data_IF_361631287596
#
_entry.id   IF_361631287596
#
_cell.length_a   1.000
_cell.length_b   1.000
_cell.length_c   1.000
_cell.angle_alpha   90.00
_cell.angle_beta   90.00
_cell.angle_gamma   90.00
#
_symmetry.space_group_name_H-M   'P 1'
#
loop_
_entity.id
_entity.type
_entity.pdbx_description
1 polymer ?
#
# COMPACT_ATOMS: atom_id res chain seq x y z
N UNK A 1 -10.41 18.72 18.48
CA UNK A 1 -8.92 18.03 18.81
C UNK A 1 -8.28 17.69 17.58
N UNK A 2 -7.22 18.20 17.10
CA UNK A 2 -6.36 18.15 15.84
C UNK A 2 -5.86 16.54 16.52
N UNK A 3 -5.69 15.51 15.51
CA UNK A 3 -5.07 14.55 15.61
C UNK A 3 -3.59 15.20 14.75
N UNK A 4 -2.95 15.90 14.99
CA UNK A 4 -1.34 16.10 14.60
C UNK A 4 -0.89 14.86 13.92
N UNK A 5 -1.04 14.26 12.71
CA UNK A 5 0.39 13.88 12.10
C UNK A 5 1.70 13.81 12.39
N UNK A 6 1.98 14.65 12.78
CA UNK A 6 3.14 15.48 13.19
C UNK A 6 4.22 15.03 14.21
N UNK A 7 3.28 13.74 14.60
CA UNK A 7 4.42 13.07 15.50
C UNK A 7 4.94 11.66 14.72
N UNK A 8 4.38 11.25 13.53
CA UNK A 8 5.05 10.25 12.65
C UNK A 8 5.55 10.63 11.45
N UNK A 9 5.81 11.95 11.22
CA UNK A 9 6.43 12.58 9.77
C UNK A 9 8.13 12.52 10.71
N UNK A 10 8.35 11.74 9.27
CA UNK A 10 9.88 11.98 9.09
C UNK A 10 10.34 13.77 8.83
N UNK A 11 11.65 14.28 9.74
CA UNK A 11 11.71 15.78 8.90
C UNK A 11 12.45 15.85 8.23
N UNK A 12 12.34 14.88 7.12
CA UNK A 12 12.87 15.10 5.81
C UNK A 12 12.07 14.89 4.31
N UNK A 13 11.73 15.50 3.64
CA UNK A 13 11.49 15.45 2.68
C UNK A 13 11.16 14.11 1.68
N UNK A 14 12.31 13.67 2.16
CA UNK A 14 12.04 12.32 1.05
C UNK A 14 11.87 11.28 1.78
N UNK A 15 11.94 11.40 3.12
CA UNK A 15 11.75 10.23 3.74
C UNK A 15 9.96 9.99 4.42
N UNK A 16 9.32 11.40 4.00
CA UNK A 16 7.96 11.66 3.96
C UNK A 16 7.51 11.05 2.97
N UNK A 17 7.69 11.17 1.75
CA UNK A 17 7.37 10.29 0.88
C UNK A 17 7.27 9.09 0.75
N UNK A 18 8.30 8.12 1.04
CA UNK A 18 8.40 7.22 0.97
C UNK A 18 7.65 6.32 1.92
N UNK A 19 7.19 7.11 3.65
CA UNK A 19 6.48 6.77 4.17
C UNK A 19 5.29 7.09 3.99
N UNK A 20 4.45 7.92 2.94
CA UNK A 20 3.25 7.89 2.71
C UNK A 20 2.60 6.92 1.55
N UNK A 21 3.51 6.20 0.83
CA UNK A 21 3.61 5.46 0.02
C UNK A 21 2.95 4.28 0.64
N UNK A 22 4.34 3.68 1.46
CA UNK A 22 3.98 2.56 2.71
C UNK A 22 2.87 2.49 3.46
N UNK A 23 2.38 3.22 3.57
CA UNK A 23 0.75 3.45 4.49
C UNK A 23 0.06 3.24 3.87
N UNK A 24 -0.16 4.10 2.15
CA UNK A 24 -1.16 3.87 1.24
C UNK A 24 -1.54 2.09 0.95
N UNK A 25 -0.09 1.67 0.75
CA UNK A 25 0.01 -0.20 0.16
C UNK A 25 -0.37 -0.46 1.49
N UNK A 26 -0.49 -0.57 3.20
CA UNK A 26 -0.46 -1.07 3.96
C UNK A 26 -2.36 -0.87 3.95
N UNK A 27 -2.72 -0.01 3.91
CA UNK A 27 -4.08 0.37 3.62
C UNK A 27 -4.97 -0.06 3.00
N UNK A 28 -4.86 -0.80 1.64
CA UNK A 28 -5.71 -1.53 0.94
C UNK A 28 -5.91 -3.11 1.46
N UNK A 29 -5.04 -3.48 2.23
CA UNK A 29 -5.12 -4.98 2.58
C UNK A 29 -6.80 -5.04 3.59
N UNK A 30 -7.87 -6.01 2.81
CA UNK A 30 -8.69 -5.99 3.81
C UNK A 30 -9.05 -7.35 3.84
N UNK A 31 -8.84 -8.75 3.01
CA UNK A 31 -9.23 -9.88 3.57
C UNK A 31 -8.11 -10.30 2.90
N UNK A 32 -7.02 -10.06 2.39
CA UNK A 32 -5.50 -10.65 2.34
C UNK A 32 -5.50 -11.42 0.86
N UNK A 33 -6.63 -11.03 -0.03
CA UNK A 33 -6.96 -11.59 -0.67
C UNK A 33 -5.47 -11.39 -2.45
N UNK A 34 -5.51 -12.72 -3.18
CA UNK A 34 -4.25 -12.32 -4.31
C UNK A 34 -4.46 -11.10 -5.16
N UNK A 35 -5.80 -11.09 -5.40
CA UNK A 35 -5.96 -9.06 -5.58
C UNK A 35 -5.33 -8.03 -4.82
N UNK A 36 -5.36 -8.09 -3.49
CA UNK A 36 -4.89 -7.38 -2.72
C UNK A 36 -3.43 -7.14 -2.30
N UNK A 37 -2.80 -8.61 -2.75
CA UNK A 37 -1.47 -8.76 -2.38
C UNK A 37 -0.81 -8.47 -3.95
N UNK A 38 -1.43 -8.61 -4.84
CA UNK A 38 -0.76 -8.47 -6.32
C UNK A 38 -1.10 -6.85 -6.20
N UNK A 39 -1.58 -6.40 -6.21
CA UNK A 39 -2.19 -4.56 -5.93
C UNK A 39 -0.95 -4.01 -5.36
N UNK A 40 -0.46 -4.61 -4.10
CA UNK A 40 0.79 -3.98 -3.95
C UNK A 40 1.98 -4.74 -4.07
N UNK A 41 2.07 -6.15 -4.60
CA UNK A 41 3.53 -6.24 -4.58
C UNK A 41 3.62 -6.57 -6.37
N UNK A 42 3.14 -6.35 -7.36
CA UNK A 42 3.34 -6.68 -8.42
C UNK A 42 4.39 -6.08 -9.31
N UNK A 43 4.68 -5.03 -9.00
CA UNK A 43 5.61 -4.39 -9.34
C UNK A 43 7.44 -4.47 -8.37
N UNK A 44 7.08 -5.50 -6.86
CA UNK A 44 8.11 -5.88 -6.74
C UNK A 44 9.05 -6.91 -6.99
N UNK A 45 8.85 -7.15 -8.12
CA UNK A 45 9.92 -8.20 -8.47
C UNK A 45 11.08 -8.56 -8.50
N UNK A 46 11.74 -9.71 -7.78
CA UNK A 46 13.15 -9.83 -7.38
C UNK A 46 13.16 -9.45 -5.76
N UNK A 47 11.97 -9.06 -5.33
CA UNK A 47 12.23 -8.77 -3.88
C UNK A 47 12.25 -10.35 -3.21
N UNK A 48 12.95 -10.11 -1.99
CA UNK A 48 12.75 -11.29 -0.86
C UNK A 48 11.92 -10.82 0.16
N UNK A 49 11.29 -11.94 0.60
CA UNK A 49 9.57 -12.36 1.67
C UNK A 49 10.14 -11.17 2.78
N UNK A 50 11.25 -10.59 3.05
CA UNK A 50 11.75 -9.80 4.50
C UNK A 50 12.04 -8.57 3.51
N UNK A 51 11.91 -8.53 2.35
CA UNK A 51 11.88 -6.64 1.78
C UNK A 51 10.24 -6.50 1.38
N UNK A 52 9.15 -7.74 1.09
CA UNK A 52 7.80 -7.54 0.53
C UNK A 52 7.01 -7.24 2.11
N UNK A 53 7.40 -7.87 3.26
CA UNK A 53 7.01 -8.00 4.66
C UNK A 53 7.56 -6.33 5.01
N UNK A 54 8.90 -5.89 5.40
CA UNK A 54 8.98 -4.72 5.34
C UNK A 54 8.52 -3.74 4.92
N UNK A 55 7.89 -3.64 3.59
CA UNK A 55 7.21 -2.28 2.82
C UNK A 55 6.06 -2.37 3.27
N UNK A 56 5.11 -3.46 3.96
CA UNK A 56 3.95 -3.76 4.56
C UNK A 56 4.22 -2.53 6.22
N UNK A 57 5.31 -1.98 6.56
CA UNK A 57 5.95 -1.75 7.76
C UNK A 57 5.54 -2.59 8.76
N UNK A 58 5.87 -4.36 8.72
CA UNK A 58 5.94 -4.88 9.77
C UNK A 58 7.77 -4.73 10.08
N UNK A 59 7.68 -5.08 11.54
CA UNK A 59 9.29 -5.06 12.23
C UNK A 59 9.70 -6.52 11.34
N UNK A 60 10.56 -6.76 11.83
CA UNK A 60 11.57 -8.24 11.74
C UNK A 60 11.06 -9.01 12.80
N UNK A 61 11.05 -8.58 13.80
CA UNK A 61 10.39 -9.13 15.08
C UNK A 61 9.05 -9.56 14.73
N UNK A 62 8.74 -9.25 14.21
CA UNK A 62 6.89 -9.80 13.70
C UNK A 62 6.77 -11.03 13.05
N UNK A 63 7.54 -10.88 12.15
CA UNK A 63 7.51 -12.05 10.97
C UNK A 63 8.61 -13.16 11.19
N UNK A 64 10.03 -12.61 11.86
CA UNK A 64 11.15 -13.70 11.84
C UNK A 64 10.83 -14.89 12.31
N UNK A 65 9.48 -15.20 13.01
CA UNK A 65 9.12 -16.64 13.87
C UNK A 65 8.50 -17.95 12.45
N UNK A 66 7.86 -17.08 12.13
CA UNK A 66 6.90 -17.89 10.45
C UNK A 66 8.05 -18.26 9.50
N UNK A 67 9.26 -17.54 9.37
CA UNK A 67 10.15 -17.89 7.89
C UNK A 67 11.20 -18.41 8.51
N UNK A 68 12.00 -19.33 8.00
CA UNK A 68 13.21 -19.26 8.20
C UNK A 68 13.79 -18.14 7.48
N UNK A 69 15.42 -18.19 7.80
CA UNK A 69 16.50 -17.21 7.43
C UNK A 69 16.72 -17.33 5.70
N UNK A 70 16.54 -18.61 5.28
CA UNK A 70 17.21 -18.77 4.07
C UNK A 70 15.67 -18.21 3.09
N UNK A 71 14.71 -18.53 3.58
CA UNK A 71 13.34 -18.79 2.83
C UNK A 71 13.06 -16.75 2.68
N UNK A 72 13.69 -16.08 3.98
CA UNK A 72 13.66 -14.86 4.21
C UNK A 72 14.29 -13.97 2.87
N UNK A 73 15.43 -14.24 2.65
CA UNK A 73 16.35 -13.80 1.93
C UNK A 73 16.51 -14.30 0.29
N UNK A 74 15.71 -15.07 0.07
CA UNK A 74 15.78 -15.64 -1.46
C UNK A 74 14.90 -15.07 -2.03
N UNK A 75 15.35 -14.35 -3.52
CA UNK A 75 13.90 -13.19 -4.16
C UNK A 75 13.08 -14.39 -4.41
N UNK A 76 11.92 -13.75 -4.50
CA UNK A 76 10.69 -14.64 -4.33
C UNK A 76 10.20 -14.55 -5.95
N UNK A 77 10.33 -15.78 -6.80
CA UNK A 77 10.48 -16.08 -8.04
C UNK A 77 8.27 -16.15 -7.98
N UNK A 78 8.24 -15.61 -9.43
CA UNK A 78 6.62 -15.71 -9.53
C UNK A 78 5.86 -16.95 -9.03
N UNK A 79 6.03 -18.11 -8.69
CA UNK A 79 5.32 -19.42 -8.56
C UNK A 79 5.18 -19.28 -7.31
N UNK A 80 6.40 -18.75 -6.29
CA UNK A 80 6.72 -18.83 -5.36
C UNK A 80 5.12 -18.14 -4.69
N UNK A 81 4.73 -16.99 -5.12
CA UNK A 81 4.52 -15.85 -4.61
C UNK A 81 3.18 -16.07 -3.92
N UNK A 82 2.09 -17.07 -4.56
CA UNK A 82 1.28 -17.88 -4.19
C UNK A 82 0.95 -18.35 -3.01
N UNK A 83 2.12 -19.25 -2.81
CA UNK A 83 2.53 -20.57 -1.90
C UNK A 83 3.23 -18.87 -0.54
N UNK A 84 4.04 -17.83 -0.93
CA UNK A 84 3.78 -16.77 0.00
C UNK A 84 3.00 -15.99 0.61
N UNK A 85 1.80 -16.17 -0.02
CA UNK A 85 0.86 -15.32 0.19
C UNK A 85 -0.19 -16.36 1.33
N UNK A 86 -0.29 -16.89 0.97
CA UNK A 86 -1.01 -18.33 1.57
C UNK A 86 0.03 -18.49 2.88
N UNK A 87 0.57 -18.87 2.99
CA UNK A 87 1.60 -18.42 4.42
C UNK A 87 1.40 -17.40 5.07
N UNK A 88 1.72 -16.23 4.51
CA UNK A 88 0.99 -15.10 5.32
C UNK A 88 -0.52 -15.42 6.13
N UNK A 89 -1.38 -15.51 5.22
CA UNK A 89 -2.71 -16.09 5.55
C UNK A 89 -3.15 -17.18 6.38
N UNK A 90 -2.00 -17.87 6.47
CA UNK A 90 -2.13 -19.17 7.51
C UNK A 90 -1.55 -18.88 8.91
N UNK A 91 -0.59 -17.83 8.90
CA UNK A 91 -0.02 -17.49 9.87
C UNK A 91 -0.76 -16.60 11.05
N UNK A 92 0.20 -16.49 11.68
CA UNK A 92 0.08 -15.32 12.80
C UNK A 92 -0.04 -13.51 12.50
N UNK A 93 1.03 -13.49 11.24
CA UNK A 93 1.12 -12.34 10.17
C UNK A 93 -0.40 -11.76 9.86
N UNK A 94 -1.35 -12.31 9.91
CA UNK A 94 -2.98 -12.45 9.12
C UNK A 94 -3.26 -11.46 9.84
N UNK A 95 -3.45 -11.59 11.01
CA UNK A 95 -4.10 -10.62 12.01
C UNK A 95 -2.90 -9.26 12.02
N UNK A 96 -2.23 -9.38 12.72
CA UNK A 96 -1.28 -8.49 12.68
C UNK A 96 -1.11 -7.00 11.43
N UNK A 97 -1.17 -8.10 10.07
CA UNK A 97 -1.15 -7.73 8.72
C UNK A 97 -3.09 -6.55 8.95
N UNK A 98 -3.84 -7.40 8.95
CA UNK A 98 -5.33 -6.55 8.93
C UNK A 98 -5.48 -5.19 10.13
N UNK A 99 -5.02 -5.69 11.50
CA UNK A 99 -4.83 -4.75 12.38
C UNK A 99 -4.18 -3.43 11.92
N UNK A 100 -2.97 -3.80 11.11
CA UNK A 100 -1.88 -2.46 10.73
C UNK A 100 -2.32 -1.92 9.71
N UNK A 101 -3.73 -2.53 8.72
CA UNK A 101 -3.82 -2.09 7.60
C UNK A 101 -5.67 -1.09 7.93
N UNK A 102 -6.04 -2.02 8.82
CA UNK A 102 -7.49 -1.04 9.42
C UNK A 102 -7.05 0.37 9.99
N UNK A 103 -6.24 0.67 10.72
CA UNK A 103 -5.42 1.44 11.20
C UNK A 103 -5.08 2.53 10.36
N UNK A 104 -3.74 1.95 9.16
CA UNK A 104 -3.60 3.15 8.53
C UNK A 104 -4.15 3.50 7.57
N UNK A 105 -5.48 2.66 7.28
CA UNK A 105 -6.49 3.18 6.36
C UNK A 105 -7.40 4.38 7.19
N UNK A 106 -7.78 4.27 8.27
CA UNK A 106 -8.37 5.21 8.91
C UNK A 106 -7.93 6.61 9.36
N UNK A 107 -6.22 6.31 9.30
CA UNK A 107 -5.27 7.09 9.55
C UNK A 107 -5.66 8.14 8.32
N UNK A 108 -4.97 7.44 7.31
CA UNK A 108 -5.14 7.97 5.87
C UNK A 108 -6.93 8.59 5.23
N UNK A 109 -7.72 7.92 5.60
CA UNK A 109 -9.43 8.38 5.31
C UNK A 109 -9.28 9.70 6.25
N UNK A 110 -9.22 9.90 7.33
CA UNK A 110 -8.94 10.48 8.08
C UNK A 110 -8.09 12.23 7.56
N UNK A 111 -6.99 11.66 6.80
CA UNK A 111 -6.18 13.19 6.41
C UNK A 111 -6.81 13.09 5.17
N UNK A 112 -7.26 12.61 4.57
CA UNK A 112 -7.86 12.94 3.39
C UNK A 112 -9.41 13.91 3.84
N UNK A 113 -10.12 13.67 4.96
CA UNK A 113 -10.96 14.39 5.20
C UNK A 113 -10.55 15.59 5.55
N UNK A 114 -9.58 15.70 6.22
CA UNK A 114 -9.30 17.27 6.90
C UNK A 114 -8.71 18.02 5.70
N UNK A 115 -7.52 17.43 4.57
CA UNK A 115 -6.84 18.18 3.48
C UNK A 115 -8.46 18.43 2.49
N UNK A 116 -9.68 18.35 3.39
CA UNK A 116 -10.79 18.56 1.99
C UNK A 116 -11.02 17.77 1.05
N UNK A 117 -9.85 16.78 0.47
CA UNK A 117 -10.23 16.18 -0.33
C UNK A 117 -11.51 15.17 -0.60
N UNK A 118 -11.95 14.41 0.43
CA UNK A 118 -13.34 13.77 0.67
C UNK A 118 -14.58 14.51 0.33
N UNK A 119 -14.60 16.03 0.52
CA UNK A 119 -15.39 17.05 0.64
C UNK A 119 -15.47 17.92 -0.49
N UNK A 120 -14.70 17.87 -1.22
CA UNK A 120 -14.50 18.26 -2.70
C UNK A 120 -15.56 17.56 -3.96
N UNK A 121 -16.03 18.59 -4.17
CA UNK A 121 -16.47 18.19 -5.61
C UNK A 121 -15.59 17.21 -7.10
N UNK A 122 -14.92 18.12 -7.16
CA UNK A 122 -13.73 17.99 -8.11
C UNK A 122 -12.34 18.00 -7.08
N UNK A 123 -11.83 16.75 -6.65
CA UNK A 123 -10.94 16.50 -5.76
C UNK A 123 -10.05 15.92 -6.85
N UNK A 124 -8.56 16.94 -6.36
CA UNK A 124 -7.75 16.69 -7.69
C UNK A 124 -6.27 16.26 -7.22
N UNK A 125 -5.69 15.01 -7.97
CA UNK A 125 -4.17 14.84 -6.99
C UNK A 125 -2.95 14.67 -7.94
N UNK A 126 -2.07 14.83 -7.98
CA UNK A 126 -0.93 15.32 -8.30
C UNK A 126 0.11 13.77 -7.92
N UNK A 127 0.62 13.23 -8.96
CA UNK A 127 0.84 11.67 -8.64
C UNK A 127 2.34 12.18 -9.04
N UNK A 128 3.83 11.92 -8.57
CA UNK A 128 5.02 12.55 -9.67
C UNK A 128 5.86 10.91 -9.79
N UNK A 129 4.94 9.98 -9.11
CA UNK A 129 5.75 8.64 -9.44
C UNK A 129 5.55 8.10 -10.36
N UNK A 130 5.97 7.23 -11.02
CA UNK A 130 6.39 7.06 -12.63
C UNK A 130 5.81 5.77 -13.76
N UNK A 131 5.36 4.90 -12.38
CA UNK A 131 4.18 3.82 -12.53
C UNK A 131 2.62 4.00 -11.91
N UNK A 132 2.08 4.98 -11.55
CA UNK A 132 0.96 5.44 -10.98
C UNK A 132 0.44 4.70 -9.44
N UNK A 133 1.39 3.64 -9.42
CA UNK A 133 1.00 2.88 -8.11
C UNK A 133 -0.16 3.07 -6.98
N UNK A 134 0.17 4.77 -6.12
CA UNK A 134 -0.15 5.03 -5.36
C UNK A 134 -1.63 5.25 -5.87
N UNK A 135 -1.63 5.94 -6.68
CA UNK A 135 -3.18 6.46 -7.80
C UNK A 135 -3.75 5.08 -7.49
N UNK A 136 -3.35 3.46 -8.37
CA UNK A 136 -4.20 2.76 -7.90
C UNK A 136 -4.60 2.42 -7.23
N UNK A 137 -4.11 2.24 -5.82
CA UNK A 137 -4.16 1.70 -4.42
C UNK A 137 -5.07 2.37 -3.79
N UNK A 138 -4.76 3.72 -3.93
CA UNK A 138 -6.19 4.58 -3.19
C UNK A 138 -7.34 4.86 -4.08
N UNK A 139 -7.31 4.41 -5.35
CA UNK A 139 -8.52 4.52 -6.10
C UNK A 139 -8.79 2.92 -5.36
N UNK A 140 -8.34 2.09 -5.44
CA UNK A 140 -9.03 0.40 -4.39
C UNK A 140 -9.68 1.11 -3.10
N UNK A 141 -8.94 1.64 -2.55
CA UNK A 141 -9.14 2.09 -0.88
C UNK A 141 -10.76 3.37 -0.98
N UNK A 142 -10.82 4.33 -2.13
CA UNK A 142 -11.76 4.98 -1.83
C UNK A 142 -13.28 4.25 -2.51
N UNK A 143 -13.06 3.11 -3.38
CA UNK A 143 -13.85 2.62 -3.94
C UNK A 143 -14.41 1.51 -3.10
N UNK A 144 -13.91 1.08 -2.06
CA UNK A 144 -14.27 0.07 -0.95
C UNK A 144 -15.01 0.83 0.05
N UNK A 145 -14.60 1.94 0.57
CA UNK A 145 -14.97 3.21 1.55
C UNK A 145 -16.33 3.78 1.25
N UNK A 146 -16.31 4.48 -0.36
CA UNK A 146 -17.32 5.15 -0.89
C UNK A 146 -17.53 4.94 -2.40
N UNK A 147 -18.32 3.84 -2.69
CA UNK A 147 -18.56 3.44 -3.93
C UNK A 147 -18.76 4.67 -5.42
N UNK A 148 -18.52 5.71 -5.27
CA UNK A 148 -19.36 6.72 -5.86
C UNK A 148 -18.13 8.00 -5.90
N UNK A 149 -17.12 7.70 -5.33
CA UNK A 149 -16.30 9.20 -5.41
C UNK A 149 -15.08 8.77 -6.62
N UNK A 150 -15.01 9.82 -7.21
CA UNK A 150 -14.11 9.95 -8.44
C UNK A 150 -12.87 11.08 -7.87
N UNK A 151 -11.90 11.32 -8.17
CA UNK A 151 -11.03 12.47 -8.55
C UNK A 151 -9.75 12.30 -10.04
N UNK A 152 -9.59 13.22 -10.46
CA UNK A 152 -8.67 13.54 -11.01
C UNK A 152 -7.28 13.55 -11.30
N UNK A 153 -6.90 12.67 -11.66
CA UNK A 153 -5.09 12.13 -11.48
C UNK A 153 -4.13 12.99 -12.73
N UNK A 154 -3.35 13.56 -11.79
CA UNK A 154 -2.48 14.63 -12.57
C UNK A 154 -1.04 13.69 -12.62
N UNK A 155 -0.06 13.15 -13.90
CA UNK A 155 1.05 12.51 -13.95
C UNK A 155 1.83 13.46 -14.20
N UNK A 156 3.24 13.80 -13.62
CA UNK A 156 3.45 14.58 -14.08
C UNK A 156 5.35 13.72 -15.07
N UNK A 157 5.34 12.75 -14.79
CA UNK A 157 5.68 11.90 -15.80
C UNK A 157 5.15 10.37 -15.70
N UNK A 158 5.24 9.65 -16.46
CA UNK A 158 4.24 8.44 -17.02
C UNK A 158 5.66 7.28 -17.71
N UNK A 159 6.09 6.60 -17.15
CA UNK A 159 6.38 5.41 -17.59
C UNK A 159 5.10 4.12 -18.21
N UNK A 160 5.43 4.08 -19.64
CA UNK A 160 5.00 2.96 -19.67
C UNK A 160 4.57 1.84 -19.18
N UNK A 161 3.65 1.32 -18.76
CA UNK A 161 3.55 -0.33 -17.88
C UNK A 161 1.93 -1.08 -18.25
N UNK A 162 1.98 -2.02 -18.25
CA UNK A 162 0.81 -2.98 -18.25
C UNK A 162 -0.44 -2.41 -17.93
N UNK A 163 -0.07 -2.07 -16.65
CA UNK A 163 -1.53 -1.82 -16.01
C UNK A 163 -2.20 0.20 -15.98
N UNK A 164 -1.33 0.52 -17.22
CA UNK A 164 -2.19 1.86 -17.01
C UNK A 164 -3.07 2.06 -18.31
N UNK A 165 -3.55 0.82 -19.19
CA UNK A 165 -4.12 0.98 -20.43
C UNK A 165 -5.75 0.50 -19.74
N UNK A 166 -6.27 0.06 -18.43
CA UNK A 166 -7.34 -0.28 -17.93
C UNK A 166 -7.48 0.84 -17.03
N UNK A 167 -7.17 1.83 -16.83
CA UNK A 167 -7.71 2.65 -15.94
C UNK A 167 -7.83 4.33 -16.75
N UNK A 168 -7.86 4.57 -17.78
CA UNK A 168 -8.41 5.68 -18.81
C UNK A 168 -9.32 5.16 -19.62
N UNK A 169 -10.63 4.69 -18.90
CA UNK A 169 -11.78 4.36 -19.35
C UNK A 169 -12.53 4.94 -18.31
#
# INVERSE_FOLDING_TARGET
>A
MALRLQAFVPRDEFSLSVYIEKVVFVSCLYDLSDDEFELVFSDMVGYTPRQLLSSLTLDESEFIHEFSADELDEPLGTEMRSLFYDRIRTSSLAMVLLNKSKEARRLLLSYLQQEGFLNSKNPGMVDIGWKGNTNRVLNYILRREENTFSYLSFFLGVKETRHMISSIG
#
